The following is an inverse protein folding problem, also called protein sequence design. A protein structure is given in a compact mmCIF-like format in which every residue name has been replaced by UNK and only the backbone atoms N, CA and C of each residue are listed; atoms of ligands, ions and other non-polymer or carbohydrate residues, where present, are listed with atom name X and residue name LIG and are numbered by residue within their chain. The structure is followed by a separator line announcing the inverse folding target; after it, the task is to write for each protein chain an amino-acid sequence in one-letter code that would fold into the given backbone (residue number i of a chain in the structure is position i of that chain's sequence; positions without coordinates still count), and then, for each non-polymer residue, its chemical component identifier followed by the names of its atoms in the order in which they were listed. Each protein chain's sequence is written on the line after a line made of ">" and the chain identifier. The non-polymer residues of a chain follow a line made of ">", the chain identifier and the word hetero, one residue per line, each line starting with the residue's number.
data_IF_037854457014
#
_entry.id   IF_037854457014
#
_cell.length_a   1.000
_cell.length_b   1.000
_cell.length_c   1.000
_cell.angle_alpha   90.00
_cell.angle_beta   90.00
_cell.angle_gamma   90.00
#
_symmetry.space_group_name_H-M   'P 1'
#
loop_
_entity.id
_entity.type
_entity.pdbx_description
1 polymer ?
#
# COMPACT_ATOMS: atom_id res chain seq x y z
N UNK A 1 -25.19 -37.75 34.54
CA UNK A 1 -24.46 -36.92 34.22
C UNK A 1 -23.83 -36.38 33.28
N UNK A 2 -24.96 -35.77 32.29
CA UNK A 2 -24.72 -35.21 31.10
C UNK A 2 -24.72 -33.37 31.10
N UNK A 3 -25.98 -33.11 31.78
CA UNK A 3 -26.08 -32.09 31.80
C UNK A 3 -25.10 -30.78 32.33
N UNK A 4 -23.91 -31.32 33.69
CA UNK A 4 -22.93 -30.14 33.88
C UNK A 4 -21.97 -30.21 32.80
N UNK A 5 -21.62 -31.46 31.75
CA UNK A 5 -21.10 -31.06 31.12
C UNK A 5 -20.94 -30.53 29.79
N UNK A 6 -22.37 -30.25 29.52
CA UNK A 6 -23.28 -29.26 28.79
C UNK A 6 -22.84 -28.07 28.94
N UNK A 7 -23.35 -27.73 30.06
CA UNK A 7 -23.45 -26.61 30.99
C UNK A 7 -22.07 -25.98 30.74
N UNK A 8 -21.10 -26.58 30.77
CA UNK A 8 -19.27 -26.20 31.23
C UNK A 8 -18.67 -26.19 30.10
N UNK A 9 -19.48 -26.95 28.89
CA UNK A 9 -19.23 -26.70 27.67
C UNK A 9 -19.77 -25.52 26.64
N UNK A 10 -20.92 -25.12 27.18
CA UNK A 10 -21.19 -24.34 26.43
C UNK A 10 -20.76 -22.76 26.99
N UNK A 11 -20.30 -22.52 28.19
CA UNK A 11 -19.70 -21.46 28.97
C UNK A 11 -18.29 -21.35 28.48
N UNK A 12 -17.85 -22.32 28.36
CA UNK A 12 -16.31 -22.36 27.23
C UNK A 12 -16.24 -21.56 25.77
N UNK A 13 -17.66 -22.54 25.32
CA UNK A 13 -17.86 -21.91 23.96
C UNK A 13 -18.19 -20.42 24.27
N UNK A 14 -19.19 -19.98 24.92
CA UNK A 14 -19.35 -18.66 25.39
C UNK A 14 -17.90 -17.95 25.36
N UNK A 15 -17.33 -17.86 26.21
CA UNK A 15 -15.51 -17.31 27.03
C UNK A 15 -15.05 -17.11 25.42
N UNK A 16 -15.23 -18.24 24.42
CA UNK A 16 -14.02 -18.05 23.49
C UNK A 16 -14.63 -17.50 22.81
N UNK A 17 -16.01 -17.37 22.18
CA UNK A 17 -16.70 -16.06 21.25
C UNK A 17 -16.54 -14.62 21.73
N UNK A 18 -16.40 -14.62 22.59
CA UNK A 18 -16.33 -13.41 23.43
C UNK A 18 -14.61 -13.24 22.97
N UNK A 19 -14.05 -13.59 23.61
CA UNK A 19 -12.31 -13.45 23.36
C UNK A 19 -12.27 -13.38 21.88
N UNK A 20 -12.74 -14.26 20.57
CA UNK A 20 -12.61 -13.95 19.45
C UNK A 20 -13.40 -12.90 19.03
N UNK A 21 -14.60 -12.66 19.48
CA UNK A 21 -15.23 -11.07 18.77
C UNK A 21 -14.45 -9.94 19.06
N UNK A 22 -13.64 -9.97 20.69
CA UNK A 22 -12.63 -9.41 20.92
C UNK A 22 -11.60 -8.70 20.14
N UNK A 23 -11.19 -9.76 19.82
CA UNK A 23 -9.84 -9.67 18.88
C UNK A 23 -10.25 -8.93 17.17
N UNK A 24 -11.01 -9.66 17.23
CA UNK A 24 -11.58 -8.91 15.44
C UNK A 24 -12.00 -7.85 15.62
N UNK A 25 -12.52 -7.44 16.25
CA UNK A 25 -13.08 -5.99 16.54
C UNK A 25 -11.55 -5.51 16.75
N UNK A 26 -10.58 -5.64 17.53
CA UNK A 26 -9.45 -5.03 17.98
C UNK A 26 -8.49 -4.72 16.44
N UNK A 27 -8.60 -6.16 15.91
CA UNK A 27 -8.07 -5.81 14.30
C UNK A 27 -8.70 -5.17 13.63
N UNK A 28 -9.97 -5.08 13.34
CA UNK A 28 -10.35 -4.36 12.78
C UNK A 28 -9.98 -2.74 12.62
N UNK A 29 -10.04 -2.26 14.17
CA UNK A 29 -9.52 -1.25 14.45
C UNK A 29 -8.34 -0.88 13.81
N UNK A 30 -7.36 -1.38 14.52
CA UNK A 30 -6.15 -1.39 13.39
C UNK A 30 -6.09 -1.07 11.96
N UNK A 31 -6.33 -2.14 11.40
CA UNK A 31 -6.91 -2.08 9.82
C UNK A 31 -7.38 -1.06 9.23
N UNK A 32 -8.25 -0.51 10.19
CA UNK A 32 -8.82 0.85 9.49
C UNK A 32 -7.91 2.73 9.68
N UNK A 33 -7.20 2.19 10.89
CA UNK A 33 -6.27 3.04 11.43
C UNK A 33 -4.89 3.10 9.91
N UNK A 34 -4.77 1.86 9.74
CA UNK A 34 -3.97 1.29 8.30
C UNK A 34 -4.27 1.74 7.46
N UNK A 35 -5.64 2.04 6.61
CA UNK A 35 -5.93 2.50 5.74
C UNK A 35 -6.19 4.20 5.56
N UNK A 36 -6.60 4.41 6.75
CA UNK A 36 -6.20 6.13 7.18
C UNK A 36 -5.22 6.59 6.55
N UNK A 37 -3.58 6.03 7.44
CA UNK A 37 -2.45 5.88 6.97
C UNK A 37 -1.90 6.01 5.46
N UNK A 38 -2.63 5.10 4.82
CA UNK A 38 -2.26 4.72 3.28
C UNK A 38 -3.17 5.89 2.12
N UNK A 39 -4.22 6.24 2.68
CA UNK A 39 -4.75 7.33 2.11
C UNK A 39 -4.17 8.45 2.52
N UNK A 40 -3.99 8.81 3.71
CA UNK A 40 -3.39 10.12 3.74
C UNK A 40 -1.61 9.92 3.10
N UNK A 41 -0.98 9.17 3.18
CA UNK A 41 0.14 9.25 2.28
C UNK A 41 -0.44 9.32 1.20
N UNK A 42 -0.92 8.54 0.48
CA UNK A 42 -0.76 8.80 -1.18
C UNK A 42 -1.72 9.69 -1.61
N UNK A 43 -2.29 10.83 -0.16
CA UNK A 43 -2.55 11.80 -0.52
C UNK A 43 -1.34 13.03 -1.19
N UNK A 44 -0.29 13.05 -0.04
CA UNK A 44 0.92 13.42 -0.18
C UNK A 44 1.83 12.72 -0.73
N UNK A 45 1.61 11.95 -1.32
CA UNK A 45 3.15 11.03 -1.69
C UNK A 45 2.62 11.58 -3.52
N UNK A 46 4.04 12.08 -4.32
CA UNK A 46 3.92 12.68 -5.22
C UNK A 46 3.65 11.35 -6.40
N UNK A 47 2.85 12.19 -7.29
CA UNK A 47 2.57 10.94 -8.42
C UNK A 47 3.62 11.02 -9.54
N UNK A 48 3.80 9.66 -10.39
CA UNK A 48 4.79 9.68 -11.29
C UNK A 48 4.85 10.68 -12.15
N UNK A 49 3.77 11.66 -13.17
CA UNK A 49 3.38 12.81 -13.60
C UNK A 49 4.35 13.62 -12.81
N UNK A 50 4.07 14.10 -11.60
CA UNK A 50 5.00 15.21 -10.99
C UNK A 50 6.61 15.17 -11.06
N UNK A 51 7.31 13.81 -11.36
CA UNK A 51 7.99 13.95 -11.38
C UNK A 51 9.26 14.37 -12.76
N UNK A 52 8.09 15.07 -13.68
CA UNK A 52 8.29 15.88 -14.83
C UNK A 52 8.14 17.93 -14.26
N UNK A 53 8.32 17.68 -12.54
CA UNK A 53 8.52 19.27 -11.51
C UNK A 53 9.37 18.58 -10.93
N UNK A 54 10.36 19.70 -10.38
CA UNK A 54 11.16 19.27 -9.50
C UNK A 54 10.44 19.66 -7.94
N UNK A 55 9.99 18.17 -7.79
CA UNK A 55 9.39 18.45 -6.25
C UNK A 55 10.77 17.60 -4.84
N UNK A 56 10.09 18.73 -4.13
CA UNK A 56 11.43 19.01 -2.76
C UNK A 56 10.71 17.32 -1.99
N UNK A 57 11.26 16.31 -2.43
CA UNK A 57 10.97 15.40 -0.93
C UNK A 57 11.52 15.70 0.51
N UNK A 58 12.07 16.44 0.94
CA UNK A 58 12.11 16.59 1.92
C UNK A 58 11.47 17.65 2.65
N UNK A 59 10.69 17.94 1.90
CA UNK A 59 9.48 19.16 2.85
C UNK A 59 8.97 18.10 3.95
N UNK A 60 8.19 19.53 5.20
CA UNK A 60 8.06 18.66 6.67
C UNK A 60 7.06 17.94 6.27
N UNK A 61 6.31 18.35 5.48
CA UNK A 61 4.89 17.95 5.20
C UNK A 61 5.02 16.80 4.91
N UNK A 62 5.83 16.15 3.70
CA UNK A 62 5.92 15.09 3.23
C UNK A 62 6.30 13.86 4.45
N UNK A 63 7.97 14.40 4.80
CA UNK A 63 8.03 14.05 6.01
C UNK A 63 7.52 12.92 7.34
N UNK A 64 6.47 14.05 7.14
CA UNK A 64 5.44 13.79 8.29
C UNK A 64 4.27 12.50 7.63
N UNK A 65 3.78 12.53 6.81
CA UNK A 65 3.04 11.52 5.78
C UNK A 65 3.86 10.23 5.90
N UNK A 66 5.29 10.12 5.45
CA UNK A 66 6.21 9.01 5.27
C UNK A 66 6.67 8.44 6.61
N UNK A 67 6.79 9.38 7.83
CA UNK A 67 6.79 8.87 8.83
C UNK A 67 5.27 7.99 9.81
N UNK A 68 4.53 8.31 9.39
CA UNK A 68 2.79 7.94 9.57
C UNK A 68 2.76 6.68 8.29
N UNK A 69 3.17 6.18 7.85
CA UNK A 69 3.58 5.19 6.68
C UNK A 69 4.36 4.09 7.80
N UNK A 70 5.75 4.73 7.92
CA UNK A 70 6.35 3.80 8.48
C UNK A 70 5.65 3.23 10.03
N UNK A 71 5.11 4.24 10.65
CA UNK A 71 4.22 3.31 11.80
C UNK A 71 3.29 2.26 11.95
N UNK A 72 2.60 2.57 10.41
CA UNK A 72 1.10 1.33 10.68
C UNK A 72 1.10 0.92 9.18
N UNK A 73 2.17 0.43 8.46
CA UNK A 73 3.06 -0.41 6.87
C UNK A 73 3.97 -1.02 7.59
N UNK A 74 3.54 -2.65 7.21
CA UNK A 74 4.40 -3.39 7.21
C UNK A 74 5.85 -3.67 6.50
N UNK A 75 6.48 -3.96 6.90
CA UNK A 75 8.28 -4.01 6.52
C UNK A 75 8.28 -3.86 4.67
N UNK A 76 7.86 -4.45 4.28
CA UNK A 76 7.64 -4.96 2.66
C UNK A 76 7.26 -3.33 2.23
N UNK A 77 6.09 -2.83 2.71
CA UNK A 77 5.14 -1.54 2.05
C UNK A 77 6.29 -0.58 2.36
N UNK A 78 7.20 -0.25 3.27
CA UNK A 78 8.20 0.40 3.28
C UNK A 78 9.48 0.80 2.19
N UNK A 79 9.53 -0.81 2.18
CA UNK A 79 10.54 -1.03 1.06
C UNK A 79 10.58 -0.44 0.00
N UNK A 80 8.81 -0.91 -0.39
CA UNK A 80 8.65 -0.26 -1.78
C UNK A 80 8.22 0.79 -1.85
N UNK A 81 7.88 1.51 -0.73
CA UNK A 81 7.84 3.23 -0.75
C UNK A 81 9.11 3.87 -1.22
N UNK A 82 10.79 3.12 -0.47
CA UNK A 82 11.69 3.68 -0.31
C UNK A 82 12.24 3.31 -1.89
N UNK A 83 11.99 2.20 -2.61
CA UNK A 83 12.45 2.20 -3.98
C UNK A 83 11.93 3.05 -5.00
N UNK A 84 10.52 3.20 -4.96
CA UNK A 84 9.95 4.06 -5.39
C UNK A 84 10.78 5.70 -5.30
N UNK A 85 10.27 6.05 -4.09
CA UNK A 85 11.44 7.52 -3.81
C UNK A 85 12.65 7.48 -4.22
N UNK A 86 13.48 6.79 -4.41
CA UNK A 86 14.54 6.38 -4.27
C UNK A 86 14.71 6.74 -6.67
N UNK A 87 13.72 5.92 -7.00
CA UNK A 87 13.60 5.96 -8.52
C UNK A 87 12.80 7.26 -8.93
N UNK A 88 12.41 7.65 -8.22
CA UNK A 88 11.48 8.89 -8.28
C UNK A 88 12.74 10.49 -8.64
N UNK A 89 13.19 10.52 -7.33
CA UNK A 89 14.54 11.17 -7.68
C UNK A 89 15.79 11.07 -8.35
N UNK A 90 15.93 10.02 -8.76
CA UNK A 90 16.82 9.11 -9.85
C UNK A 90 16.27 9.89 -11.57
N UNK A 91 14.84 9.71 -11.72
CA UNK A 91 14.34 10.77 -12.94
C UNK A 91 14.44 11.61 -12.68
N UNK A 92 14.29 12.25 -11.92
CA UNK A 92 13.97 13.88 -12.02
C UNK A 92 15.13 14.77 -12.97
N UNK A 93 16.11 14.53 -12.58
CA UNK A 93 16.70 15.08 -13.42
C UNK A 93 16.55 15.30 -14.88
N UNK A 94 16.34 13.82 -15.33
CA UNK A 94 16.37 13.30 -16.80
C UNK A 94 14.89 14.12 -17.42
N UNK A 95 13.86 14.02 -16.77
CA UNK A 95 12.39 14.12 -16.82
C UNK A 95 11.91 15.91 -16.86
N UNK A 96 12.40 16.49 -16.03
CA UNK A 96 12.31 17.92 -15.97
C UNK A 96 12.39 18.22 -17.06
N UNK A 97 13.31 17.93 -18.35
CA UNK A 97 13.96 18.77 -19.73
C UNK A 97 12.79 17.87 -20.41
N UNK A 98 12.45 16.70 -20.36
CA UNK A 98 11.28 16.33 -21.33
C UNK A 98 10.16 15.61 -21.18
N UNK A 99 9.54 16.03 -21.79
CA UNK A 99 7.59 15.92 -21.62
C UNK A 99 7.71 14.70 -22.45
N UNK A 100 8.87 13.86 -23.20
CA UNK A 100 7.90 13.03 -23.91
C UNK A 100 7.39 11.77 -23.58
N UNK A 101 5.80 11.18 -24.14
CA UNK A 101 5.37 10.25 -23.41
C UNK A 101 6.02 9.13 -23.97
N UNK A 102 5.61 8.51 -22.93
CA UNK A 102 6.91 7.18 -22.99
C UNK A 102 8.06 6.65 -22.53
N UNK A 103 8.84 7.97 -22.03
CA UNK A 103 10.30 8.13 -21.71
C UNK A 103 10.74 7.15 -21.11
N UNK A 104 11.69 6.07 -20.99
CA UNK A 104 12.06 4.76 -20.15
C UNK A 104 11.77 4.83 -19.33
N UNK A 105 12.51 6.30 -17.77
CA UNK A 105 12.78 6.29 -16.57
C UNK A 105 11.01 6.95 -16.23
N UNK A 106 10.16 7.46 -17.14
CA UNK A 106 8.90 8.04 -16.50
C UNK A 106 8.56 6.10 -16.41
N UNK A 107 8.74 5.12 -17.13
CA UNK A 107 7.48 3.99 -16.70
C UNK A 107 8.44 3.46 -16.04
N UNK A 108 9.93 3.28 -15.97
CA UNK A 108 10.25 2.49 -14.48
C UNK A 108 9.27 3.50 -12.98
N UNK A 109 9.38 4.71 -13.06
CA UNK A 109 8.90 5.09 -12.05
C UNK A 109 7.61 4.93 -11.86
N UNK A 110 7.26 4.73 -12.90
CA UNK A 110 5.46 4.39 -12.87
C UNK A 110 5.41 3.10 -12.73
N UNK A 111 6.22 1.99 -12.75
CA UNK A 111 6.21 0.68 -11.96
C UNK A 111 6.35 0.40 -10.70
N UNK A 112 7.35 1.55 -10.22
CA UNK A 112 7.78 1.20 -8.84
C UNK A 112 6.79 2.03 -8.22
N UNK A 113 5.68 3.01 -8.58
CA UNK A 113 4.70 3.89 -7.55
C UNK A 113 3.51 2.45 -7.68
N UNK A 114 3.31 1.75 -8.69
CA UNK A 114 2.39 0.84 -9.13
C UNK A 114 2.49 -0.27 -8.22
N UNK A 115 3.94 -0.58 -7.98
CA UNK A 115 4.44 -1.74 -7.22
C UNK A 115 4.31 -1.40 -5.69
N UNK A 116 4.26 -0.50 -5.33
CA UNK A 116 3.97 0.22 -4.09
C UNK A 116 2.61 0.72 -3.80
N UNK A 117 1.65 1.01 -4.73
CA UNK A 117 0.70 0.45 -4.07
C UNK A 117 -0.11 -0.48 -4.34
N UNK A 118 0.24 -1.10 -4.73
CA UNK A 118 -0.22 -2.75 -5.08
C UNK A 118 0.13 -3.31 -3.46
N UNK A 119 1.19 -2.97 -3.26
CA UNK A 119 1.42 -3.96 -2.02
C UNK A 119 0.83 -3.20 -0.91
N UNK A 120 0.57 -1.87 -0.56
CA UNK A 120 -0.18 -1.66 0.22
C UNK A 120 -1.52 -2.01 0.44
N UNK A 121 -2.61 -2.24 -0.77
CA UNK A 121 -3.31 -2.85 -1.22
C UNK A 121 -3.12 -4.00 -0.60
N UNK A 122 -2.76 -5.07 -0.91
CA UNK A 122 -2.47 -6.16 -0.31
C UNK A 122 -2.31 -6.36 1.40
N UNK A 123 -1.61 -5.44 2.08
CA UNK A 123 -1.45 -5.34 3.38
C UNK A 123 -2.57 -4.97 4.15
N UNK A 124 -3.66 -3.60 3.38
CA UNK A 124 -5.08 -3.51 3.97
C UNK A 124 -5.68 -4.70 3.93
N UNK A 125 -5.75 -5.42 2.75
CA UNK A 125 -6.82 -6.69 2.08
C UNK A 125 -6.39 -7.69 2.82
N UNK A 126 -5.75 -7.76 3.66
CA UNK A 126 -4.53 -9.61 3.98
C UNK A 126 -5.76 -10.56 4.73
N UNK A 127 -6.78 -9.49 5.55
CA UNK A 127 -7.85 -10.42 5.99
C UNK A 127 -8.83 -10.59 5.43
N UNK A 128 -9.48 -10.25 4.44
CA UNK A 128 -10.60 -10.07 2.88
C UNK A 128 -10.43 -10.75 1.97
N UNK A 129 -11.52 -11.32 1.35
CA UNK A 129 -11.26 -12.45 0.34
C UNK A 129 -11.16 -11.68 -1.17
N UNK A 130 -10.92 -10.15 -0.73
CA UNK A 130 -10.41 -9.51 -1.88
C UNK A 130 -9.24 -9.13 -2.20
N UNK A 131 -8.36 -9.67 -1.09
CA UNK A 131 -6.77 -9.65 -0.89
C UNK A 131 -6.10 -10.11 -2.54
N UNK A 132 -5.43 -8.95 -2.62
CA UNK A 132 -4.78 -9.45 -4.59
C UNK A 132 -3.54 -10.55 -4.17
N UNK A 133 -3.74 -10.62 -4.89
CA UNK A 133 -2.95 -12.61 -5.98
C UNK A 133 -1.56 -12.08 -6.18
N UNK A 134 -0.57 -12.65 -5.71
CA UNK A 134 0.52 -12.72 -6.13
C UNK A 134 0.86 -12.55 -7.36
N UNK A 135 0.01 -13.05 -8.08
CA UNK A 135 0.27 -13.18 -9.86
C UNK A 135 -0.37 -12.18 -10.90
N UNK A 136 -0.96 -11.11 -9.97
CA UNK A 136 -1.18 -9.76 -10.57
C UNK A 136 -0.57 -8.45 -10.31
N UNK A 137 1.21 -9.07 -9.93
CA UNK A 137 1.99 -7.47 -9.75
C UNK A 137 2.55 -6.66 -10.58
N UNK A 138 2.50 -7.66 -11.87
CA UNK A 138 3.17 -7.15 -13.39
C UNK A 138 1.78 -6.47 -13.84
N UNK A 139 2.82 -5.02 -14.03
CA UNK A 139 2.56 -3.86 -14.61
C UNK A 139 2.67 -4.28 -16.32
N UNK A 140 1.31 -4.60 -16.90
CA UNK A 140 1.34 -4.53 -18.31
C UNK A 140 0.89 -3.35 -18.35
N UNK A 141 1.74 -3.16 -19.64
CA UNK A 141 1.46 -1.71 -20.47
C UNK A 141 0.77 -2.13 -21.26
N UNK A 142 -0.62 -1.29 -21.18
CA UNK A 142 -1.53 -1.55 -22.71
C UNK A 142 -1.30 -1.04 -23.34
N UNK A 143 -1.90 -1.75 -24.59
CA UNK A 143 -1.30 -1.24 -25.99
C UNK A 143 -1.19 0.29 -26.06
N UNK A 144 -1.70 0.88 -25.80
CA UNK A 144 -1.40 3.06 -25.88
C UNK A 144 -0.07 2.80 -25.94
N UNK A 145 0.60 2.85 -27.37
CA UNK A 145 2.15 3.34 -27.48
C UNK A 145 2.42 2.22 -28.89
N UNK A 146 1.87 1.27 -28.98
CA UNK A 146 2.54 0.38 -30.53
C UNK A 146 2.31 1.95 -31.25
N UNK A 147 2.96 1.56 -32.31
CA UNK A 147 2.98 2.60 -33.46
C UNK A 147 2.63 1.86 -34.30
N UNK A 148 1.49 1.91 -34.90
CA UNK A 148 0.81 0.61 -35.81
C UNK A 148 1.64 1.03 -37.01
N UNK A 149 2.04 -0.16 -37.54
CA UNK A 149 2.94 -0.10 -38.48
C UNK A 149 2.67 0.84 -39.98
#
# INVERSE_FOLDING_TARGET
>A
MGSAAIWFGALLLSALSFLFGKIFAQSERILDQKRKAYETFLTRCPAPDEAHTNVDLKSPEFQRSAGLLTLYSSPKVTLYAAEYFQKFEEAQPELVEISEPGHPRFIEVMSYYNRMVWEMRSDVMMWSIFAPTKHSKEYKQGSFGKKVP
#
